data_IF_663629568133
#
_entry.id   IF_663629568133
#
_cell.length_a   1.000
_cell.length_b   1.000
_cell.length_c   1.000
_cell.angle_alpha   90.00
_cell.angle_beta   90.00
_cell.angle_gamma   90.00
#
_symmetry.space_group_name_H-M   'P 1'
#
loop_
_entity.id
_entity.type
_entity.pdbx_description
1 polymer ?
#
# COMPACT_ATOMS: atom_id res chain seq x y z
N UNK A 1 14.12 14.30 17.19
CA UNK A 1 13.09 13.80 16.04
C UNK A 1 12.40 12.84 16.95
N UNK A 2 10.31 13.29 16.92
CA UNK A 2 9.76 12.55 16.92
C UNK A 2 9.32 11.09 15.99
N UNK A 3 8.75 10.93 15.96
CA UNK A 3 8.33 9.22 15.21
C UNK A 3 7.60 9.76 14.56
N UNK A 4 6.98 10.74 14.19
CA UNK A 4 5.54 11.43 13.36
C UNK A 4 6.08 11.79 11.95
N UNK A 5 7.52 11.87 12.31
CA UNK A 5 8.35 12.61 11.31
C UNK A 5 8.89 12.36 9.91
N UNK A 6 9.07 11.12 10.13
CA UNK A 6 9.28 10.07 9.40
C UNK A 6 8.33 9.84 8.20
N UNK A 7 7.34 9.25 8.95
CA UNK A 7 6.16 9.29 8.45
C UNK A 7 4.94 10.43 7.63
N UNK A 8 5.45 11.84 8.24
CA UNK A 8 5.13 13.05 7.38
C UNK A 8 6.24 13.37 6.37
N UNK A 9 7.48 12.73 6.42
CA UNK A 9 7.88 13.10 4.99
C UNK A 9 7.57 12.15 4.40
N UNK A 10 7.79 10.69 4.17
CA UNK A 10 6.62 10.01 3.44
C UNK A 10 5.80 9.96 2.43
N UNK A 11 4.83 10.81 3.31
CA UNK A 11 3.53 11.12 2.93
C UNK A 11 3.66 12.24 1.97
N UNK A 12 4.52 13.21 2.64
CA UNK A 12 4.60 14.55 1.46
C UNK A 12 5.53 13.69 0.37
N UNK A 13 6.28 13.09 0.32
CA UNK A 13 7.30 12.00 -0.78
C UNK A 13 6.39 11.56 -1.84
N UNK A 14 5.43 10.76 -1.13
CA UNK A 14 4.70 10.02 -2.04
C UNK A 14 3.57 10.71 -2.66
N UNK A 15 2.99 11.55 -1.82
CA UNK A 15 1.97 12.85 -2.23
C UNK A 15 3.01 13.75 -3.80
N UNK A 16 4.13 14.21 -3.20
CA UNK A 16 4.90 14.62 -4.67
C UNK A 16 5.29 13.50 -5.63
N UNK A 17 5.82 12.29 -5.30
CA UNK A 17 5.89 11.77 -6.52
C UNK A 17 4.50 11.36 -7.58
N UNK A 18 3.54 11.05 -6.83
CA UNK A 18 1.82 11.40 -7.77
C UNK A 18 1.59 12.10 -8.43
N UNK A 19 1.67 13.52 -7.59
CA UNK A 19 1.75 14.62 -8.69
C UNK A 19 2.53 15.18 -9.67
N UNK A 20 4.07 14.26 -9.82
CA UNK A 20 4.85 14.90 -10.69
C UNK A 20 3.97 13.10 -11.56
N UNK A 21 4.00 12.32 -11.56
CA UNK A 21 3.55 11.03 -11.96
C UNK A 21 2.08 12.00 -12.91
N UNK A 22 0.81 12.58 -12.17
CA UNK A 22 0.22 13.16 -12.92
C UNK A 22 0.57 14.21 -14.19
N UNK A 23 2.08 14.79 -13.98
CA UNK A 23 2.08 15.61 -15.40
C UNK A 23 2.37 14.77 -16.34
N UNK A 24 2.11 13.44 -16.41
CA UNK A 24 2.54 12.92 -17.82
C UNK A 24 3.41 12.79 -18.76
N UNK A 25 4.80 13.62 -18.44
CA UNK A 25 5.84 13.58 -19.59
C UNK A 25 6.90 12.85 -19.01
N UNK A 26 7.45 12.71 -20.09
CA UNK A 26 8.97 12.10 -20.23
C UNK A 26 9.85 12.16 -18.86
N UNK A 27 10.09 14.14 -19.20
CA UNK A 27 11.41 14.63 -18.47
C UNK A 27 10.66 14.74 -17.18
N UNK A 28 9.72 14.26 -16.54
CA UNK A 28 9.37 14.13 -15.10
C UNK A 28 9.04 12.78 -14.97
N UNK A 29 8.93 11.93 -15.18
CA UNK A 29 8.87 10.80 -15.04
C UNK A 29 10.06 9.78 -13.85
N UNK A 30 11.69 10.77 -14.08
CA UNK A 30 12.38 10.27 -13.53
C UNK A 30 12.19 11.06 -12.35
N UNK A 31 11.87 12.24 -11.57
CA UNK A 31 11.81 12.42 -10.74
C UNK A 31 10.53 12.04 -9.63
N UNK A 32 9.32 11.60 -10.32
CA UNK A 32 8.46 10.78 -9.82
C UNK A 32 8.92 9.78 -9.17
N UNK A 33 9.72 8.79 -10.04
CA UNK A 33 10.40 7.65 -9.72
C UNK A 33 10.99 7.79 -8.80
N UNK A 34 11.74 9.09 -8.51
CA UNK A 34 12.83 9.06 -7.60
C UNK A 34 12.37 9.30 -5.98
N UNK A 35 11.34 10.22 -6.11
CA UNK A 35 10.74 10.64 -5.33
C UNK A 35 9.67 9.53 -4.69
N UNK A 36 9.77 8.43 -5.16
CA UNK A 36 8.79 7.30 -4.73
C UNK A 36 9.74 6.34 -4.24
N UNK A 37 10.88 6.03 -4.69
CA UNK A 37 12.03 5.26 -3.97
C UNK A 37 12.26 5.89 -2.41
N UNK A 38 12.11 7.39 -2.58
CA UNK A 38 12.44 8.51 -1.33
C UNK A 38 11.84 7.71 -0.47
N UNK A 39 10.31 7.66 -0.92
CA UNK A 39 8.85 7.79 0.15
C UNK A 39 9.03 6.19 0.37
N UNK A 40 9.22 5.48 0.10
CA UNK A 40 9.47 3.60 -0.16
C UNK A 40 10.42 3.39 1.43
N UNK A 41 11.41 4.48 0.87
CA UNK A 41 12.29 4.12 2.06
C UNK A 41 12.43 4.68 2.94
N UNK A 42 11.80 5.84 3.11
CA UNK A 42 12.01 6.33 4.30
C UNK A 42 10.46 5.48 5.52
N UNK A 43 9.76 4.75 4.65
CA UNK A 43 8.91 3.59 5.33
C UNK A 43 9.41 2.82 6.04
N UNK A 44 10.40 2.03 5.35
CA UNK A 44 11.10 1.09 5.24
C UNK A 44 12.29 1.54 6.94
N UNK A 45 12.50 2.70 6.38
CA UNK A 45 13.25 3.33 7.90
C UNK A 45 12.77 3.15 9.32
N UNK A 46 10.93 3.71 9.01
CA UNK A 46 10.26 3.81 10.14
C UNK A 46 9.74 2.77 11.17
N UNK A 47 9.71 1.95 10.18
CA UNK A 47 9.02 0.73 10.41
C UNK A 47 9.94 0.01 11.54
N UNK A 48 11.46 0.27 10.98
CA UNK A 48 12.73 -0.50 11.28
C UNK A 48 13.01 0.58 12.88
N UNK A 49 12.63 1.71 12.58
CA UNK A 49 13.55 2.47 13.71
C UNK A 49 12.17 2.13 14.77
N UNK A 50 10.79 1.77 15.00
CA UNK A 50 10.19 1.70 15.51
C UNK A 50 10.08 0.58 16.08
N UNK A 51 10.47 -0.79 15.50
CA UNK A 51 11.67 -1.81 16.17
C UNK A 51 12.65 -1.97 17.29
N UNK A 52 13.48 -0.72 16.68
CA UNK A 52 14.75 -0.87 17.39
C UNK A 52 14.29 -0.05 18.49
N UNK A 53 13.06 1.20 18.64
CA UNK A 53 13.38 1.97 19.76
C UNK A 53 12.32 1.56 20.76
N UNK A 54 11.72 0.46 20.58
CA UNK A 54 10.79 -0.07 21.17
C UNK A 54 9.67 1.18 22.26
N UNK A 55 9.53 1.73 21.05
CA UNK A 55 8.09 3.02 21.17
C UNK A 55 7.27 3.15 20.02
N UNK A 56 6.54 1.80 20.10
CA UNK A 56 5.44 1.62 19.26
C UNK A 56 4.37 2.47 20.26
N UNK A 57 3.92 3.17 19.55
CA UNK A 57 2.68 4.31 20.80
C UNK A 57 1.46 3.66 19.44
N UNK A 58 0.22 3.33 20.12
CA UNK A 58 -0.79 3.01 18.88
C UNK A 58 -1.67 3.81 18.31
N UNK A 59 -1.52 5.17 18.73
CA UNK A 59 -1.54 6.41 17.72
C UNK A 59 -0.80 6.33 16.10
N UNK A 60 1.05 6.39 16.82
CA UNK A 60 1.71 6.55 15.45
C UNK A 60 1.63 5.23 14.92
N UNK A 61 1.59 4.22 15.16
CA UNK A 61 1.05 3.30 14.31
C UNK A 61 -0.29 3.42 12.65
N UNK A 62 -1.24 3.73 13.74
CA UNK A 62 -2.08 4.29 13.04
C UNK A 62 -2.18 5.49 12.07
N UNK A 63 -1.01 6.03 12.14
CA UNK A 63 -0.92 7.59 11.78
C UNK A 63 0.15 7.06 10.12
N UNK A 64 1.18 5.85 10.82
CA UNK A 64 1.50 5.16 9.27
C UNK A 64 1.15 4.89 8.35
N UNK A 65 -0.03 3.24 8.65
CA UNK A 65 -0.98 3.07 8.02
C UNK A 65 -1.87 4.19 7.30
N UNK A 66 -2.41 4.85 7.58
CA UNK A 66 -2.82 5.76 6.67
C UNK A 66 -2.20 6.59 5.75
N UNK A 67 -1.16 7.31 6.18
CA UNK A 67 0.07 7.68 5.90
C UNK A 67 0.48 6.83 4.19
N UNK A 68 0.62 5.47 4.61
CA UNK A 68 0.97 5.06 3.50
C UNK A 68 0.24 4.26 2.27
N UNK A 69 -1.29 4.15 3.05
CA UNK A 69 -2.29 3.97 1.73
C UNK A 69 -2.70 5.26 1.18
N UNK A 70 -2.58 6.83 1.69
CA UNK A 70 -2.58 7.60 0.99
C UNK A 70 -1.43 8.25 0.26
N UNK A 71 -0.57 7.97 0.93
CA UNK A 71 0.90 7.71 -0.58
C UNK A 71 0.37 7.02 -1.78
N UNK A 72 0.28 5.62 -1.37
CA UNK A 72 0.24 4.36 -2.10
C UNK A 72 -1.28 4.73 -3.16
N UNK A 73 -1.83 4.50 -2.76
CA UNK A 73 -3.27 4.72 -3.47
C UNK A 73 -3.46 6.36 -4.47
N UNK A 74 -2.56 7.47 -3.32
CA UNK A 74 -2.16 8.56 -4.32
C UNK A 74 -1.23 8.27 -5.91
N UNK A 75 -0.64 7.11 -5.82
CA UNK A 75 0.62 7.65 -6.65
C UNK A 75 -0.04 6.47 -7.97
N UNK A 76 -1.12 5.55 -7.77
CA UNK A 76 -1.93 5.19 -8.33
C UNK A 76 -2.50 6.02 -9.28
N UNK A 77 -3.36 7.05 -8.66
CA UNK A 77 -4.37 7.88 -9.17
C UNK A 77 -3.39 8.86 -10.02
N UNK A 78 -2.20 9.48 -9.33
CA UNK A 78 -1.37 10.25 -10.62
C UNK A 78 -0.65 9.50 -11.36
N UNK A 79 -0.35 7.98 -11.50
CA UNK A 79 -0.17 7.45 -12.80
C UNK A 79 -1.45 7.41 -13.60
N UNK A 80 -2.65 7.15 -13.56
CA UNK A 80 -3.79 7.13 -14.15
C UNK A 80 -4.30 8.34 -14.86
N UNK A 81 -4.15 9.44 -14.28
CA UNK A 81 -3.76 11.28 -14.76
C UNK A 81 -2.71 11.16 -16.09
N UNK A 82 -1.71 10.90 -15.46
CA UNK A 82 -0.94 11.50 -16.39
C UNK A 82 -0.82 10.29 -17.73
N UNK A 83 -1.38 9.27 -17.60
CA UNK A 83 -1.63 8.00 -19.05
C UNK A 83 -2.78 8.71 -19.36
N UNK A 84 -3.46 9.54 -19.41
CA UNK A 84 -5.08 9.86 -19.83
C UNK A 84 -4.73 10.12 -21.55
N UNK A 85 -3.48 10.28 -22.14
CA UNK A 85 -3.25 11.07 -23.36
C UNK A 85 -2.65 9.27 -24.33
N UNK A 86 -2.32 8.19 -23.36
CA UNK A 86 -1.93 7.49 -23.87
C UNK A 86 -2.90 6.38 -23.88
N UNK A 87 -3.12 4.96 -25.02
CA UNK A 87 -3.60 3.88 -25.47
C UNK A 87 -4.54 3.77 -24.49
N UNK A 88 -4.85 3.41 -23.04
CA UNK A 88 -5.71 3.84 -21.98
C UNK A 88 -6.92 4.92 -21.74
N UNK A 89 -6.39 5.90 -23.05
CA UNK A 89 -7.41 6.98 -23.06
C UNK A 89 -8.04 7.52 -21.77
N UNK A 90 -9.27 7.95 -21.77
CA UNK A 90 -10.22 7.93 -20.33
C UNK A 90 -10.49 6.57 -19.36
N UNK A 91 -9.67 5.87 -19.97
CA UNK A 91 -10.05 4.71 -18.77
C UNK A 91 -8.55 4.21 -17.72
N UNK A 92 -7.89 5.05 -18.50
CA UNK A 92 -6.43 5.25 -17.36
C UNK A 92 -7.11 5.85 -15.87
N UNK A 93 -7.63 6.73 -15.85
CA UNK A 93 -8.02 7.30 -14.39
C UNK A 93 -9.01 6.27 -13.65
N UNK A 94 -9.96 5.72 -13.89
CA UNK A 94 -11.04 4.84 -13.14
C UNK A 94 -9.76 3.80 -13.00
N UNK A 95 -9.25 3.20 -13.60
CA UNK A 95 -8.05 1.75 -13.41
C UNK A 95 -7.35 2.48 -11.83
N UNK A 96 -6.55 3.58 -12.16
CA UNK A 96 -5.50 4.17 -11.28
C UNK A 96 -6.63 4.39 -9.64
N UNK A 97 -8.19 4.79 -9.77
CA UNK A 97 -8.94 5.18 -8.78
C UNK A 97 -9.01 3.67 -8.26
N UNK A 98 -9.38 2.71 -9.36
CA UNK A 98 -9.45 1.03 -8.80
C UNK A 98 -8.55 0.54 -7.97
N UNK A 99 -7.46 0.90 -8.47
CA UNK A 99 -5.96 0.64 -8.02
C UNK A 99 -6.04 0.98 -6.68
N UNK A 100 -6.25 2.39 -6.66
CA UNK A 100 -5.76 3.00 -5.27
C UNK A 100 -7.20 2.89 -4.12
N UNK A 101 -8.40 2.19 -4.31
CA UNK A 101 -9.03 2.15 -3.64
C UNK A 101 -8.62 0.70 -3.00
N UNK A 102 -7.95 -0.59 -3.62
CA UNK A 102 -7.91 -1.89 -3.67
C UNK A 102 -6.97 -1.44 -2.75
N UNK A 103 -5.99 -0.93 -3.07
CA UNK A 103 -4.44 -1.33 -1.79
C UNK A 103 -4.76 -0.57 -0.66
N UNK A 104 -5.78 1.01 -0.80
CA UNK A 104 -5.70 0.82 0.51
C UNK A 104 -6.96 -0.18 1.21
N UNK A 105 -8.35 -0.40 0.84
CA UNK A 105 -8.73 -1.40 1.35
C UNK A 105 -7.67 -2.75 1.72
N UNK A 106 -7.24 -3.25 1.18
CA UNK A 106 -6.23 -4.81 1.14
C UNK A 106 -5.53 -4.29 2.40
N UNK A 107 -4.83 -2.95 2.93
CA UNK A 107 -3.83 -2.36 3.94
C UNK A 107 -5.34 -2.68 4.78
N UNK A 108 -6.25 -1.55 4.80
CA UNK A 108 -7.51 -2.27 5.92
C UNK A 108 -7.71 -3.36 6.41
N UNK A 109 -7.86 -4.10 5.77
CA UNK A 109 -8.31 -5.27 5.97
C UNK A 109 -7.27 -6.12 6.30
N UNK A 110 -5.78 -5.79 6.24
CA UNK A 110 -5.16 -6.48 6.69
C UNK A 110 -4.64 -6.38 8.35
N UNK A 111 -4.77 -4.82 8.49
CA UNK A 111 -4.67 -3.91 9.68
C UNK A 111 -6.10 -4.61 10.78
N UNK A 112 -7.16 -5.21 10.17
CA UNK A 112 -8.14 -5.55 10.94
C UNK A 112 -8.05 -7.13 11.21
N UNK A 113 -7.12 -7.89 10.16
CA UNK A 113 -6.72 -9.36 10.72
C UNK A 113 -5.74 -9.09 11.75
N UNK A 114 -4.23 -8.40 11.70
CA UNK A 114 -3.88 -8.24 12.74
C UNK A 114 -4.29 -7.88 14.15
N UNK A 115 -5.21 -6.54 14.43
CA UNK A 115 -6.20 -6.04 15.38
C UNK A 115 -6.88 -7.15 16.08
N UNK A 116 -7.71 -8.25 15.35
CA UNK A 116 -8.39 -9.10 15.72
C UNK A 116 -7.45 -10.67 16.03
N UNK A 117 -5.72 -10.13 16.02
CA UNK A 117 -4.96 -11.30 16.25
C UNK A 117 -5.12 -12.93 15.60
N UNK A 118 -5.86 -12.81 14.28
CA UNK A 118 -6.15 -13.44 13.16
C UNK A 118 -5.29 -14.47 12.41
N UNK A 119 -4.33 -13.18 12.13
CA UNK A 119 -3.11 -13.30 10.95
C UNK A 119 -2.51 -12.18 10.97
N UNK A 120 -1.08 -12.37 11.83
CA UNK A 120 -0.32 -11.27 12.16
C UNK A 120 -0.06 -11.14 10.58
N UNK A 121 0.55 -9.18 10.47
CA UNK A 121 1.93 -9.14 9.05
C UNK A 121 3.12 -10.10 9.59
N UNK A 122 3.40 -9.69 10.69
CA UNK A 122 4.65 -10.94 11.06
C UNK A 122 4.67 -12.30 10.44
N UNK A 123 3.32 -13.38 10.22
CA UNK A 123 3.45 -13.85 9.65
C UNK A 123 3.08 -14.32 8.49
N UNK A 124 3.13 -13.35 7.80
CA UNK A 124 2.54 -13.36 6.11
C UNK A 124 3.83 -12.55 5.35
N UNK A 125 4.95 -12.21 6.44
CA UNK A 125 6.42 -11.59 5.90
C UNK A 125 7.03 -12.98 6.23
N UNK A 126 7.13 -13.62 4.70
CA UNK A 126 7.69 -14.67 5.44
C UNK A 126 9.71 -14.49 5.70
N UNK A 127 9.91 -15.73 5.91
CA UNK A 127 11.23 -16.30 6.59
C UNK A 127 12.43 -16.12 5.69
N UNK A 128 12.19 -14.73 4.34
CA UNK A 128 13.32 -13.76 3.86
C UNK A 128 13.14 -12.83 4.38
N UNK A 129 12.24 -11.90 5.12
CA UNK A 129 11.93 -10.22 5.53
C UNK A 129 11.38 -9.82 4.33
N UNK A 130 10.84 -10.27 3.44
CA UNK A 130 9.68 -9.52 2.40
C UNK A 130 8.39 -9.72 3.04
N UNK A 131 7.67 -8.28 2.97
CA UNK A 131 6.70 -8.17 3.81
C UNK A 131 5.38 -7.75 2.11
N UNK A 132 4.52 -7.97 2.51
CA UNK A 132 3.68 -8.08 0.88
C UNK A 132 3.20 -6.65 0.95
N UNK A 133 3.34 -5.15 1.53
CA UNK A 133 3.81 -3.75 1.08
C UNK A 133 5.05 -3.39 0.30
N UNK A 134 6.11 -4.65 0.37
CA UNK A 134 6.92 -4.60 -0.56
C UNK A 134 7.08 -4.75 -2.14
N UNK A 135 5.27 -5.17 -2.60
CA UNK A 135 5.18 -5.13 -3.79
C UNK A 135 5.57 -3.98 -4.55
N UNK A 136 5.46 -2.41 -3.66
CA UNK A 136 5.52 -1.21 -3.89
C UNK A 136 6.20 -0.74 -4.49
N UNK A 137 7.94 -1.21 -4.21
CA UNK A 137 9.14 -1.48 -4.93
C UNK A 137 8.83 -1.45 -6.69
N UNK A 138 8.08 -2.58 -7.05
CA UNK A 138 7.49 -3.00 -8.20
C UNK A 138 7.34 -1.87 -9.04
N UNK A 139 6.41 -0.64 -8.61
CA UNK A 139 6.00 0.53 -9.37
C UNK A 139 7.21 1.39 -9.93
N UNK A 140 8.00 1.86 -8.99
CA UNK A 140 9.20 2.39 -9.14
C UNK A 140 10.02 2.24 -10.81
N UNK A 141 10.53 0.85 -10.29
CA UNK A 141 11.16 0.09 -11.51
C UNK A 141 10.10 -0.17 -12.54
N UNK A 142 9.22 -0.51 -12.31
CA UNK A 142 8.12 -0.74 -13.91
C UNK A 142 7.97 0.28 -14.71
N UNK A 143 7.98 1.81 -13.86
CA UNK A 143 7.90 3.28 -14.21
C UNK A 143 9.65 3.54 -15.06
N UNK A 144 10.19 3.32 -14.24
CA UNK A 144 11.60 3.70 -15.22
C UNK A 144 12.04 2.76 -16.05
N UNK A 145 11.32 1.63 -16.49
CA UNK A 145 11.38 0.30 -17.57
C UNK A 145 10.71 1.13 -18.79
N UNK A 146 9.75 1.76 -18.36
CA UNK A 146 9.02 2.80 -19.11
C UNK A 146 7.64 2.03 -19.43
N UNK A 147 7.08 0.93 -18.66
CA UNK A 147 5.94 -0.33 -18.46
C UNK A 147 5.15 0.45 -17.11
N UNK A 148 4.89 1.97 -17.26
CA UNK A 148 3.71 2.43 -16.67
C UNK A 148 2.35 2.38 -17.20
N UNK A 149 2.06 2.30 -18.84
CA UNK A 149 0.64 1.39 -19.31
C UNK A 149 0.42 -0.23 -18.75
N UNK A 150 1.13 -0.85 -18.56
CA UNK A 150 0.90 -2.16 -18.41
C UNK A 150 0.94 -2.26 -16.91
N UNK A 151 2.19 -1.73 -16.31
CA UNK A 151 1.65 -1.74 -14.57
C UNK A 151 0.48 -1.22 -14.30
N UNK A 152 -0.21 0.44 -14.67
CA UNK A 152 -1.80 0.71 -13.92
C UNK A 152 -2.72 -0.85 -14.98
N UNK A 153 -2.79 -1.06 -15.76
CA UNK A 153 -3.78 -2.70 -16.03
C UNK A 153 -3.48 -3.71 -15.03
N UNK A 154 -2.22 -3.98 -14.49
CA UNK A 154 -1.53 -5.04 -13.60
C UNK A 154 -1.79 -4.58 -12.35
N UNK A 155 -2.02 -3.26 -12.10
CA UNK A 155 -2.75 -2.90 -10.69
C UNK A 155 -3.98 -2.81 -10.52
N UNK A 156 -4.74 -2.26 -11.23
CA UNK A 156 -6.07 -2.60 -11.70
C UNK A 156 -7.01 -3.73 -11.49
N UNK A 157 -5.93 -4.42 -12.17
CA UNK A 157 -6.44 -6.05 -11.86
C UNK A 157 -5.80 -6.86 -10.59
N UNK A 158 -4.81 -6.43 -10.29
CA UNK A 158 -3.84 -7.44 -9.11
C UNK A 158 -4.67 -6.95 -7.74
N UNK A 159 -4.53 -5.68 -7.50
CA UNK A 159 -4.88 -4.57 -6.64
C UNK A 159 -6.29 -5.27 -6.07
N UNK A 160 -7.65 -5.33 -6.59
CA UNK A 160 -8.75 -5.22 -6.56
C UNK A 160 -8.63 -7.53 -5.87
N UNK A 161 -7.98 -7.78 -6.70
CA UNK A 161 -7.67 -9.46 -6.51
C UNK A 161 -7.62 -10.00 -5.37
N UNK A 162 -6.64 -8.89 -4.72
CA UNK A 162 -5.57 -9.57 -3.78
C UNK A 162 -6.34 -8.90 -2.56
N UNK A 163 -6.79 -7.56 -2.31
CA UNK A 163 -7.78 -7.17 -2.01
C UNK A 163 -9.00 -7.83 -1.30
N UNK A 164 -9.64 -8.61 -2.30
CA UNK A 164 -11.09 -9.73 -2.12
C UNK A 164 -10.55 -11.23 -1.68
N UNK A 165 -8.88 -11.76 -1.78
CA UNK A 165 -8.62 -13.17 -1.46
C UNK A 165 -8.16 -12.40 0.03
N UNK A 166 -7.62 -11.24 0.42
CA UNK A 166 -7.39 -11.07 1.90
C UNK A 166 -9.12 -10.72 2.42
N UNK A 167 -9.75 -10.01 1.97
CA UNK A 167 -11.53 -9.95 2.39
C UNK A 167 -12.08 -11.39 2.77
N UNK A 168 -11.59 -12.11 1.70
CA UNK A 168 -12.30 -13.97 1.82
C UNK A 168 -11.54 -14.33 3.03
N UNK A 169 -10.25 -14.37 3.29
CA UNK A 169 -9.44 -14.81 4.43
C UNK A 169 -9.84 -14.29 5.95
N UNK A 170 -10.23 -13.07 5.98
CA UNK A 170 -10.91 -12.45 7.02
C UNK A 170 -12.15 -12.53 7.42
N UNK A 171 -12.75 -12.78 6.55
CA UNK A 171 -14.13 -13.77 6.76
C UNK A 171 -14.43 -15.05 7.27
N UNK A 172 -13.37 -15.64 6.76
CA UNK A 172 -13.07 -17.32 7.13
C UNK A 172 -12.16 -17.44 8.35
N UNK A 173 -11.42 -16.46 8.71
CA UNK A 173 -11.23 -16.43 10.07
C UNK A 173 -12.33 -16.17 11.39
N UNK A 174 -13.37 -14.96 11.06
CA UNK A 174 -13.94 -14.59 11.44
C UNK A 174 -14.91 -15.46 11.66
N UNK A 175 -15.33 -16.42 10.96
CA UNK A 175 -16.48 -17.61 11.36
C UNK A 175 -16.12 -18.53 12.10
N UNK A 176 -14.59 -19.10 11.98
CA UNK A 176 -14.16 -19.65 12.29
C UNK A 176 -14.02 -19.18 14.05
N UNK A 177 -13.35 -18.40 14.53
CA UNK A 177 -13.68 -17.89 15.51
C UNK A 177 -14.86 -17.77 16.22
N UNK A 178 -16.08 -17.14 16.01
CA UNK A 178 -17.31 -17.50 16.11
C UNK A 178 -17.62 -18.88 16.19
N UNK A 179 -17.71 -19.54 15.84
CA UNK A 179 -17.89 -21.15 15.81
C UNK A 179 -17.37 -22.04 17.22
N UNK A 180 -15.72 -21.63 17.58
CA UNK A 180 -15.26 -22.07 18.80
C UNK A 180 -15.85 -21.53 19.62
N UNK A 181 -16.15 -19.93 19.97
CA UNK A 181 -16.66 -19.62 21.07
C UNK A 181 -17.79 -20.14 21.76
N UNK A 182 -18.93 -20.11 20.71
CA UNK A 182 -20.39 -20.85 20.74
C UNK A 182 -20.17 -22.58 21.31
N UNK A 183 -18.93 -23.39 20.93
CA UNK A 183 -19.00 -24.97 21.38
C UNK A 183 -18.12 -24.38 23.09
N UNK A 184 -17.70 -23.31 23.11
CA UNK A 184 -16.67 -23.03 24.35
C UNK A 184 -17.93 -23.09 25.42
N UNK A 185 -18.82 -22.47 25.53
CA UNK A 185 -19.80 -21.75 26.29
C UNK A 185 -20.29 -22.71 26.68
N UNK A 186 -20.86 -23.90 26.64
CA UNK A 186 -21.76 -25.25 27.03
C UNK A 186 -20.94 -26.33 27.95
N UNK A 187 -19.84 -25.83 28.30
CA UNK A 187 -19.62 -27.04 29.58
C UNK A 187 -19.10 -26.07 30.83
#
# INVERSE_FOLDING_TARGET
MTPNHLTTLRLVTGLGAAGVFAIGTPGWRTAGVVLLVVSLLLDRADGELARLSNRMSQSGHRYDLYADGLSNGAVFVGIGIGLNETLLGMWSLPLGILAAISVVAGELILMRLDSLKLVSTADIGGHWGFDPDDGMFAVPLCIALGWDLPLLIAAGIGAPVAALVIGLVLLRQQNVATAAKDSGSGE
#
